data_IF_093174573929
#
_entry.id   IF_093174573929
#
_cell.length_a   1.000
_cell.length_b   1.000
_cell.length_c   1.000
_cell.angle_alpha   90.00
_cell.angle_beta   90.00
_cell.angle_gamma   90.00
#
_symmetry.space_group_name_H-M   'P 1'
#
loop_
_entity.id
_entity.type
_entity.pdbx_description
1 polymer ?
#
# COMPACT_ATOMS: atom_id res chain seq x y z
N UNK A 1 16.07 -21.06 9.36
CA UNK A 1 15.40 -20.79 9.35
C UNK A 1 14.58 -21.70 9.72
N UNK A 2 14.36 -21.76 10.25
CA UNK A 2 13.51 -22.18 10.34
C UNK A 2 12.33 -21.73 10.39
N UNK A 3 12.59 -21.21 10.61
CA UNK A 3 11.59 -20.19 10.59
C UNK A 3 11.74 -19.85 9.00
N UNK A 4 11.56 -19.99 9.14
CA UNK A 4 11.51 -20.21 7.91
C UNK A 4 12.05 -18.83 7.32
N UNK A 5 12.52 -18.43 7.81
CA UNK A 5 13.02 -17.26 7.43
C UNK A 5 12.62 -17.12 5.88
N UNK A 6 11.31 -17.16 5.37
CA UNK A 6 11.06 -16.67 4.18
C UNK A 6 10.36 -15.04 4.62
N UNK A 7 10.61 -14.10 3.91
CA UNK A 7 10.58 -12.78 4.09
C UNK A 7 9.53 -12.55 3.12
N UNK A 8 8.13 -11.87 3.45
CA UNK A 8 7.05 -11.43 2.60
C UNK A 8 6.79 -9.86 2.14
N UNK A 9 7.63 -9.73 0.54
CA UNK A 9 7.92 -8.71 0.15
C UNK A 9 6.50 -7.26 0.06
N UNK A 10 6.02 -6.57 0.34
CA UNK A 10 5.05 -5.48 0.16
C UNK A 10 5.71 -4.70 -0.72
N UNK A 11 4.85 -4.24 -1.48
CA UNK A 11 5.49 -2.72 -2.68
C UNK A 11 3.84 -1.89 -2.76
N UNK A 12 3.80 -0.37 -2.45
CA UNK A 12 2.74 0.11 -3.03
C UNK A 12 3.54 1.62 -3.84
N UNK A 13 2.58 2.10 -4.46
CA UNK A 13 2.89 3.15 -4.86
C UNK A 13 1.44 4.72 -4.67
N UNK A 14 2.11 5.41 -3.96
CA UNK A 14 0.88 6.50 -3.35
C UNK A 14 1.41 7.84 -4.63
N UNK A 15 0.13 8.42 -4.34
CA UNK A 15 0.07 9.73 -5.67
C UNK A 15 -0.20 10.41 -4.76
N UNK A 16 -0.15 12.31 -4.79
CA UNK A 16 -0.38 13.34 -4.23
C UNK A 16 -0.59 14.07 -4.74
N UNK A 17 -1.28 15.26 -4.97
CA UNK A 17 -1.23 16.51 -5.12
C UNK A 17 -0.20 17.38 -5.05
N UNK A 18 -0.44 18.47 -5.10
CA UNK A 18 0.93 19.78 -4.96
C UNK A 18 0.08 19.85 -3.05
N UNK A 19 -0.81 20.05 -3.16
CA UNK A 19 -1.52 20.43 -2.20
C UNK A 19 -1.37 19.25 -0.78
N UNK A 20 -0.96 18.07 -1.11
CA UNK A 20 -0.92 17.34 -0.07
C UNK A 20 0.37 16.70 -0.05
N UNK A 21 0.96 17.51 -0.29
CA UNK A 21 2.95 17.04 -0.28
C UNK A 21 3.21 16.40 1.56
N UNK A 22 2.25 16.73 2.86
CA UNK A 22 1.99 16.29 3.90
C UNK A 22 2.02 14.41 3.92
N UNK A 23 1.78 13.90 2.82
CA UNK A 23 1.53 12.67 2.37
C UNK A 23 3.10 12.00 2.19
N UNK A 24 3.98 12.65 1.59
CA UNK A 24 4.93 12.41 1.08
C UNK A 24 5.87 12.24 2.21
N UNK A 25 5.57 13.27 3.08
CA UNK A 25 6.58 13.30 4.33
C UNK A 25 6.38 12.88 5.65
N UNK A 26 5.16 12.12 5.20
CA UNK A 26 3.74 10.71 6.22
C UNK A 26 4.93 9.84 5.69
N UNK A 27 4.62 9.30 4.81
CA UNK A 27 5.39 8.06 4.04
C UNK A 27 6.99 7.82 4.60
N UNK A 28 7.31 9.34 4.59
CA UNK A 28 8.99 8.97 4.74
C UNK A 28 9.33 9.05 6.02
N UNK A 29 8.30 9.61 7.16
CA UNK A 29 8.83 9.72 8.52
C UNK A 29 8.24 8.23 9.21
N UNK A 30 7.10 7.52 8.35
CA UNK A 30 6.52 6.25 9.27
C UNK A 30 6.81 5.19 8.39
N UNK A 31 7.90 5.57 7.40
CA UNK A 31 8.11 3.89 6.76
C UNK A 31 8.73 2.83 7.02
N UNK A 32 9.20 2.88 8.50
CA UNK A 32 9.64 1.84 9.40
C UNK A 32 11.32 1.25 9.26
N UNK A 33 10.92 0.06 8.62
CA UNK A 33 11.81 -0.44 7.89
C UNK A 33 12.02 -0.55 6.30
N UNK A 34 11.28 -0.09 5.88
CA UNK A 34 11.07 -0.20 4.33
C UNK A 34 11.90 1.30 3.91
N UNK A 35 11.87 1.12 2.66
CA UNK A 35 12.60 2.24 1.75
C UNK A 35 11.74 3.16 1.11
N UNK A 36 11.62 4.18 0.91
CA UNK A 36 11.04 5.10 0.09
C UNK A 36 11.51 5.69 -1.35
N UNK A 37 11.05 5.41 -2.07
CA UNK A 37 11.75 6.24 -3.64
C UNK A 37 10.65 7.50 -4.22
N UNK A 38 11.07 8.29 -4.03
CA UNK A 38 10.40 9.01 -5.13
C UNK A 38 10.50 8.93 -6.35
N UNK A 39 9.20 8.96 -6.88
CA UNK A 39 9.67 8.45 -8.28
C UNK A 39 9.63 9.74 -9.10
N UNK A 40 8.78 11.08 -8.68
CA UNK A 40 8.17 12.11 -9.22
C UNK A 40 7.87 13.27 -8.20
N UNK A 41 7.28 13.89 -8.34
CA UNK A 41 7.16 15.39 -6.97
C UNK A 41 6.13 14.51 -6.54
N UNK A 42 5.10 13.99 -7.43
CA UNK A 42 4.04 13.84 -6.36
C UNK A 42 3.75 12.20 -6.69
N UNK A 43 4.59 11.30 -6.52
CA UNK A 43 4.36 9.41 -6.38
C UNK A 43 5.63 9.30 -6.14
N UNK A 44 5.35 8.63 -5.03
CA UNK A 44 6.00 7.79 -4.22
C UNK A 44 6.08 6.06 -4.29
N UNK A 45 7.51 5.32 -3.76
CA UNK A 45 6.94 4.18 -4.22
C UNK A 45 7.52 3.61 -2.60
N UNK A 46 7.04 2.78 -2.01
CA UNK A 46 6.84 2.39 -0.53
C UNK A 46 7.19 0.25 -0.83
N UNK A 47 8.45 0.17 -0.31
CA UNK A 47 9.00 -1.43 -0.55
C UNK A 47 9.25 -1.61 0.91
N UNK A 48 9.42 -3.06 1.39
CA UNK A 48 9.48 -3.40 2.68
C UNK A 48 9.56 -4.91 2.53
N UNK A 49 10.29 -5.87 3.12
CA UNK A 49 10.87 -7.08 3.58
C UNK A 49 10.50 -7.45 4.83
N UNK A 50 9.69 -7.95 4.50
CA UNK A 50 9.01 -8.52 6.27
C UNK A 50 8.42 -9.69 6.84
N UNK A 51 8.47 -10.39 8.30
CA UNK A 51 8.21 -11.71 8.30
C UNK A 51 6.42 -11.85 8.49
N UNK A 52 5.94 -10.81 8.39
CA UNK A 52 4.17 -11.02 8.37
C UNK A 52 3.60 -9.90 7.62
N UNK A 53 3.62 -9.74 6.41
CA UNK A 53 2.99 -8.56 5.85
C UNK A 53 1.62 -8.00 6.40
N UNK A 54 1.08 -9.37 6.83
CA UNK A 54 -0.42 -8.68 7.45
C UNK A 54 -0.54 -7.52 8.52
N UNK A 55 0.64 -7.38 8.94
CA UNK A 55 0.74 -6.42 10.01
C UNK A 55 0.86 -5.47 9.62
N UNK A 56 1.27 -5.05 8.10
CA UNK A 56 1.11 -3.46 8.14
C UNK A 56 0.16 -3.41 7.63
N UNK A 57 -0.99 -4.01 6.96
CA UNK A 57 -2.26 -3.90 6.29
C UNK A 57 -3.05 -2.69 7.06
N UNK A 58 -3.17 -2.31 8.64
CA UNK A 58 -3.71 -0.69 8.89
C UNK A 58 -2.84 0.37 8.73
N UNK A 59 -1.83 0.10 9.01
CA UNK A 59 -0.86 1.42 8.32
C UNK A 59 -1.45 1.70 6.57
N UNK A 60 -1.06 0.69 5.94
CA UNK A 60 -1.28 1.11 4.38
C UNK A 60 -2.57 1.56 3.91
N UNK A 61 -3.68 0.68 4.93
CA UNK A 61 -4.91 0.96 4.61
C UNK A 61 -4.90 2.60 5.05
N UNK A 62 -4.09 3.69 5.84
CA UNK A 62 -4.36 4.78 5.75
C UNK A 62 -3.83 5.83 4.58
N UNK A 63 -3.28 5.08 3.84
CA UNK A 63 -2.79 5.51 2.43
C UNK A 63 -4.19 5.16 1.31
N UNK A 64 -4.80 5.03 1.39
CA UNK A 64 -6.04 3.95 0.67
C UNK A 64 -6.28 5.13 -0.50
N UNK A 65 -6.70 6.41 0.06
CA UNK A 65 -7.36 6.84 -1.34
C UNK A 65 -6.44 7.42 -2.30
N UNK A 66 -5.07 7.15 -2.11
CA UNK A 66 -3.82 7.99 -2.64
C UNK A 66 -2.93 6.35 -3.30
N UNK A 67 -3.01 4.95 -3.37
CA UNK A 67 -2.34 3.90 -3.70
C UNK A 67 -2.97 3.97 -5.04
N UNK A 68 -2.25 3.91 -6.03
CA UNK A 68 -2.67 3.70 -7.05
C UNK A 68 -2.26 2.17 -7.77
N UNK A 69 -1.47 1.80 -7.19
CA UNK A 69 -0.77 0.34 -7.17
C UNK A 69 0.22 -0.36 -5.90
N UNK A 70 -0.22 -1.73 -5.77
CA UNK A 70 -0.14 -2.60 -4.65
C UNK A 70 0.07 -3.58 -5.39
N UNK A 71 1.15 -4.30 -4.31
CA UNK A 71 1.77 -5.67 -4.60
C UNK A 71 1.62 -6.35 -3.02
N UNK A 72 1.49 -7.89 -2.92
CA UNK A 72 2.07 -8.28 -1.79
C UNK A 72 2.58 -9.86 -2.51
N UNK A 73 3.99 -9.99 -2.43
CA UNK A 73 3.99 -11.85 -2.45
C UNK A 73 3.42 -12.72 -1.83
N UNK A 74 2.78 -12.45 -0.93
CA UNK A 74 2.06 -12.97 -0.10
C UNK A 74 0.46 -13.43 -1.06
N UNK A 75 0.52 -14.09 -1.83
CA UNK A 75 -0.78 -14.24 -2.54
C UNK A 75 -2.10 -13.96 -2.18
N UNK A 76 -2.45 -14.81 -1.25
CA UNK A 76 -3.16 -14.66 -0.30
C UNK A 76 -3.74 -13.12 0.59
N UNK A 77 -2.66 -12.77 0.52
CA UNK A 77 -2.75 -11.21 1.13
C UNK A 77 -2.95 -10.05 0.03
N UNK A 78 -2.33 -10.36 -1.35
CA UNK A 78 -2.38 -9.96 -2.42
C UNK A 78 -4.01 -9.79 -2.71
N UNK A 79 -4.72 -11.14 -2.87
CA UNK A 79 -5.88 -10.95 -3.41
C UNK A 79 -7.02 -10.56 -2.62
N UNK A 80 -6.99 -10.86 -1.12
CA UNK A 80 -7.56 -10.63 -0.01
C UNK A 80 -7.86 -8.77 -0.07
N UNK A 81 -6.29 -7.96 -0.08
CA UNK A 81 -6.58 -6.52 -0.09
C UNK A 81 -7.24 -5.89 -1.05
N UNK A 82 -7.09 -6.84 -2.62
CA UNK A 82 -8.14 -6.42 -3.40
C UNK A 82 -8.87 -6.20 -3.38
N UNK A 83 -9.46 -7.37 -2.88
CA UNK A 83 -11.22 -7.73 -2.76
C UNK A 83 -12.13 -6.90 -2.10
N UNK A 84 -10.94 -6.60 -0.89
CA UNK A 84 -11.91 -5.67 0.49
C UNK A 84 -11.81 -4.23 -0.28
N UNK A 85 -11.00 -3.53 -1.36
CA UNK A 85 -10.89 -2.82 -1.86
C UNK A 85 -12.06 -2.74 -2.81
N UNK A 86 -12.69 -3.31 -3.70
CA UNK A 86 -13.49 -3.80 -4.37
C UNK A 86 -14.96 -3.66 -3.87
N UNK A 87 -14.76 -4.65 -2.91
CA UNK A 87 -15.92 -4.55 -1.73
C UNK A 87 -16.63 -3.20 -0.98
N UNK A 88 -15.66 -2.53 -0.78
CA UNK A 88 -15.51 -1.19 -0.47
C UNK A 88 -16.41 -0.38 -1.76
N UNK A 89 -15.92 -0.46 -2.61
CA UNK A 89 -16.09 0.84 -4.08
C UNK A 89 -17.59 0.02 -4.01
N UNK A 90 -18.12 -1.64 -4.24
CA UNK A 90 -19.16 -1.57 -4.71
C UNK A 90 -20.27 -1.00 -3.28
N UNK A 91 -20.05 -1.61 -2.30
CA UNK A 91 -20.88 -0.75 -0.79
C UNK A 91 -21.19 0.29 -1.21
N UNK A 92 -20.05 1.44 -1.45
CA UNK A 92 -20.22 2.92 -1.59
C UNK A 92 -21.21 3.24 -2.62
N UNK A 93 -21.05 2.06 -3.80
CA UNK A 93 -21.48 2.53 -5.38
C UNK A 93 -20.59 3.50 -5.58
N UNK A 94 -19.79 3.88 -6.12
CA UNK A 94 -18.05 4.30 -6.58
C UNK A 94 -17.58 3.17 -7.22
N UNK A 95 -16.49 3.46 -7.95
CA UNK A 95 -15.95 3.05 -8.91
C UNK A 95 -16.24 2.36 -10.07
N UNK A 96 -17.33 1.70 -9.98
CA UNK A 96 -17.77 0.95 -11.11
C UNK A 96 -18.88 2.09 -11.85
N UNK A 97 -18.89 1.79 -11.52
CA UNK A 97 -20.52 1.52 -11.91
C UNK A 97 -20.57 2.70 -12.99
N UNK A 98 -20.50 3.26 -13.34
CA UNK A 98 -20.63 3.80 -14.07
C UNK A 98 -21.76 3.74 -15.14
N UNK A 99 -22.00 3.50 -14.38
CA UNK A 99 -22.86 3.80 -15.62
C UNK A 99 -22.93 3.54 -15.83
#
# INVERSE_FOLDING_TARGET
SRFGGRMEHVEFTVHYSDSEMHIRSRLEREKRCGTVEHLDDNTSRFTADVYDASEMIPWIRTFICRITDIHFSNAFLDAQFKDDIREMCALYGIGGDAE
#
